data_IF_584936251566
#
_entry.id   IF_584936251566
#
_cell.length_a   1.000
_cell.length_b   1.000
_cell.length_c   1.000
_cell.angle_alpha   90.00
_cell.angle_beta   90.00
_cell.angle_gamma   90.00
#
_symmetry.space_group_name_H-M   'P 1'
#
loop_
_entity.id
_entity.type
_entity.pdbx_description
1 polymer ?
#
# COMPACT_ATOMS: atom_id res chain seq x y z
N UNK A 1 6.93 0.90 25.14
CA UNK A 1 5.66 0.57 24.28
C UNK A 1 6.00 0.37 22.64
N UNK A 2 6.40 0.86 21.84
CA UNK A 2 6.30 0.66 20.67
C UNK A 2 7.03 -1.00 20.44
N UNK A 3 7.89 -1.49 21.44
CA UNK A 3 8.52 -3.06 20.81
C UNK A 3 7.05 -3.91 21.42
N UNK A 4 6.04 -3.32 22.56
CA UNK A 4 5.34 -3.70 22.89
C UNK A 4 3.95 -4.31 22.12
N UNK A 5 4.24 -3.27 20.78
CA UNK A 5 2.91 -3.26 19.80
C UNK A 5 3.13 -3.87 18.72
N UNK A 6 4.28 -4.04 18.60
CA UNK A 6 5.34 -4.54 17.16
C UNK A 6 5.35 -6.36 17.88
N UNK A 7 4.95 -6.64 19.19
CA UNK A 7 4.98 -7.84 19.79
C UNK A 7 3.71 -8.32 19.06
N UNK A 8 2.49 -7.46 19.25
CA UNK A 8 0.91 -7.77 19.36
C UNK A 8 0.59 -8.02 18.07
N UNK A 9 1.17 -7.40 17.52
CA UNK A 9 1.40 -7.26 15.50
C UNK A 9 1.83 -8.98 15.18
N UNK A 10 3.08 -8.88 15.75
CA UNK A 10 3.79 -9.93 15.21
C UNK A 10 3.01 -11.61 15.46
N UNK A 11 2.08 -11.50 16.89
CA UNK A 11 1.46 -12.49 17.93
C UNK A 11 0.66 -12.86 16.35
N UNK A 12 -0.35 -11.98 16.10
CA UNK A 12 -1.23 -11.79 15.93
C UNK A 12 -1.06 -12.55 13.95
N UNK A 13 -0.03 -12.09 13.61
CA UNK A 13 0.50 -12.52 11.96
C UNK A 13 1.07 -14.09 11.88
N UNK A 14 1.77 -14.48 13.18
CA UNK A 14 2.00 -16.03 13.56
C UNK A 14 1.17 -16.34 13.78
N UNK A 15 -0.27 -16.51 14.45
CA UNK A 15 -1.38 -17.62 14.92
C UNK A 15 -1.69 -17.59 13.36
N UNK A 16 -1.66 -16.65 12.14
CA UNK A 16 -2.73 -17.05 10.87
C UNK A 16 -1.34 -17.17 9.78
N UNK A 17 0.25 -17.80 10.17
CA UNK A 17 1.30 -18.13 9.52
C UNK A 17 1.14 -18.55 7.90
N UNK A 18 -0.01 -19.63 7.93
CA UNK A 18 -0.32 -20.13 6.96
C UNK A 18 -1.52 -19.91 6.37
N UNK A 19 -2.48 -18.89 6.29
CA UNK A 19 -3.52 -18.10 5.75
C UNK A 19 -2.45 -16.77 5.21
N UNK A 20 -2.33 -16.04 6.00
CA UNK A 20 -2.06 -14.66 6.24
C UNK A 20 -2.81 -13.91 6.95
N UNK A 21 -3.01 -12.53 7.15
CA UNK A 21 -3.94 -11.74 7.78
C UNK A 21 -3.91 -10.23 7.38
N UNK A 22 -5.36 -9.84 6.87
CA UNK A 22 -4.95 -8.69 6.46
C UNK A 22 -4.86 -7.56 6.75
N UNK A 23 -3.97 -6.42 6.89
CA UNK A 23 -3.77 -5.33 7.54
C UNK A 23 -5.15 -5.00 8.35
N UNK A 24 -5.99 -4.57 7.77
CA UNK A 24 -7.38 -4.30 8.18
C UNK A 24 -7.90 -4.84 9.62
N UNK A 25 -7.64 -6.42 9.54
CA UNK A 25 -8.17 -7.39 10.83
C UNK A 25 -7.17 -7.07 11.72
N UNK A 26 -5.61 -6.63 11.30
CA UNK A 26 -5.14 -6.52 12.21
C UNK A 26 -5.16 -5.07 13.35
N UNK A 27 -5.50 -4.56 11.96
CA UNK A 27 -5.73 -3.00 13.06
C UNK A 27 -7.02 -3.00 14.25
N UNK A 28 -8.17 -3.44 13.14
CA UNK A 28 -9.10 -3.85 13.83
C UNK A 28 -9.54 -4.26 15.42
N UNK A 29 -8.26 -5.01 15.27
CA UNK A 29 -8.44 -6.17 16.78
C UNK A 29 -7.67 -5.39 17.54
N UNK A 30 -6.61 -4.90 16.72
CA UNK A 30 -5.63 -3.97 18.39
C UNK A 30 -6.35 -2.81 18.66
N UNK A 31 -7.67 -1.88 17.81
CA UNK A 31 -7.82 -1.25 18.08
C UNK A 31 -8.68 -1.35 19.26
N UNK A 32 -9.62 -2.29 18.96
CA UNK A 32 -10.64 -2.91 20.02
C UNK A 32 -10.27 -3.08 21.36
N UNK A 33 -8.57 -3.81 21.25
CA UNK A 33 -8.14 -3.85 22.48
C UNK A 33 -7.45 -2.57 22.87
N UNK A 34 -7.99 -1.15 22.43
CA UNK A 34 -7.63 0.30 23.10
C UNK A 34 -6.16 0.85 22.81
N UNK A 35 -5.77 -0.23 21.50
CA UNK A 35 -4.35 0.77 20.86
C UNK A 35 -5.18 1.80 20.07
N UNK A 36 -4.12 2.73 19.47
CA UNK A 36 -4.36 3.99 18.94
C UNK A 36 -4.20 3.50 17.30
N UNK A 37 -5.12 3.30 16.71
CA UNK A 37 -5.12 3.10 15.15
C UNK A 37 -4.01 3.45 14.48
N UNK A 38 -3.65 4.25 14.59
CA UNK A 38 -2.30 5.33 13.76
C UNK A 38 -0.94 4.40 14.27
N UNK A 39 -1.24 4.69 15.21
CA UNK A 39 0.18 3.52 16.20
C UNK A 39 0.40 2.40 15.02
N UNK A 40 -0.86 1.18 15.32
CA UNK A 40 -0.66 0.52 14.97
C UNK A 40 -0.48 -0.28 13.38
N UNK A 41 -1.00 1.14 12.54
CA UNK A 41 -0.18 0.81 11.13
C UNK A 41 1.10 1.29 11.23
N UNK A 42 1.38 2.14 11.71
CA UNK A 42 2.93 2.55 11.74
C UNK A 42 3.96 1.14 12.00
N UNK A 43 3.12 0.68 13.74
CA UNK A 43 3.97 -0.56 13.81
C UNK A 43 4.45 -1.63 12.85
N UNK A 44 2.98 -1.92 11.88
CA UNK A 44 3.26 -2.83 10.67
C UNK A 44 3.44 -2.26 9.92
N UNK A 45 4.18 -1.18 9.24
CA UNK A 45 4.96 -0.64 8.50
C UNK A 45 6.43 -0.82 9.30
N UNK A 46 6.71 -0.72 10.02
CA UNK A 46 8.29 -0.66 10.70
C UNK A 46 8.83 -1.77 10.67
N UNK A 47 7.85 -2.48 10.76
CA UNK A 47 7.98 -4.73 10.69
C UNK A 47 8.41 -5.36 9.54
N UNK A 48 7.62 -4.57 8.51
CA UNK A 48 7.76 -4.53 6.92
C UNK A 48 8.99 -4.12 6.69
N UNK A 49 8.85 -2.95 7.18
CA UNK A 49 11.19 -2.25 6.82
C UNK A 49 12.17 -3.11 7.50
N UNK A 50 11.87 -3.91 8.75
CA UNK A 50 12.67 -4.35 9.54
C UNK A 50 12.46 -5.74 8.94
N UNK A 51 11.89 -6.57 7.67
CA UNK A 51 11.89 -7.94 7.27
C UNK A 51 11.61 -8.87 8.23
N UNK A 52 10.00 -8.27 9.43
CA UNK A 52 9.81 -8.90 10.00
C UNK A 52 8.30 -9.79 9.78
N UNK A 53 7.62 -9.20 8.64
CA UNK A 53 6.92 -9.00 7.67
C UNK A 53 6.58 -9.07 6.11
N UNK A 54 5.90 -9.65 5.88
CA UNK A 54 5.97 -10.27 3.80
C UNK A 54 4.41 -9.94 3.74
N UNK A 55 4.24 -9.22 2.51
CA UNK A 55 3.16 -9.13 1.72
C UNK A 55 3.22 -10.23 1.40
N UNK A 56 1.75 -11.39 1.43
CA UNK A 56 1.19 -12.33 0.64
C UNK A 56 0.54 -12.15 -0.14
N UNK A 57 0.13 -11.33 -0.26
CA UNK A 57 -1.43 -10.71 -1.45
C UNK A 57 -1.77 -9.56 -1.26
N UNK A 58 -3.22 -9.21 -1.20
CA UNK A 58 -4.17 -8.37 -1.63
C UNK A 58 -5.64 -8.70 -1.54
N UNK A 59 -6.37 -8.03 -0.73
CA UNK A 59 -7.45 -8.17 -0.86
C UNK A 59 -8.16 -6.39 -1.34
N UNK A 60 -9.26 -7.00 -2.59
CA UNK A 60 -9.86 -5.74 -3.24
C UNK A 60 -11.60 -5.48 -2.48
N UNK A 61 -11.77 -4.46 -1.82
CA UNK A 61 -13.05 -4.51 -1.09
C UNK A 61 -13.73 -3.03 -2.16
N UNK A 62 -14.82 -3.06 -2.17
CA UNK A 62 -15.92 -2.80 -2.51
C UNK A 62 -16.49 -1.88 -1.56
N UNK A 63 -16.77 -0.45 -1.29
CA UNK A 63 -16.83 0.22 -0.59
C UNK A 63 -18.27 0.90 -1.70
N UNK A 64 -19.23 0.83 -0.78
CA UNK A 64 -20.38 1.77 -1.11
C UNK A 64 -20.27 2.82 -0.61
N UNK A 65 -20.74 4.34 -0.60
CA UNK A 65 -21.24 5.57 -0.10
C UNK A 65 -22.75 5.70 -0.32
N UNK A 66 -23.32 5.69 1.09
CA UNK A 66 -24.27 6.29 1.02
C UNK A 66 -24.59 7.94 0.21
N UNK A 67 -25.34 7.76 -0.49
CA UNK A 67 -25.49 8.90 -1.24
C UNK A 67 -26.76 9.58 -1.08
N UNK A 68 -26.64 10.53 -0.31
CA UNK A 68 -27.88 11.87 -0.22
C UNK A 68 -28.60 12.21 -1.80
N UNK A 69 -28.18 11.52 -2.98
CA UNK A 69 -28.61 12.33 -4.12
C UNK A 69 -29.12 10.92 -5.07
N UNK A 70 -28.91 9.90 -4.28
CA UNK A 70 -29.32 8.59 -5.03
C UNK A 70 -28.31 7.72 -6.12
N UNK A 71 -27.30 8.73 -6.26
CA UNK A 71 -26.35 7.87 -7.04
C UNK A 71 -25.05 7.44 -5.60
N UNK A 72 -25.49 6.54 -5.33
CA UNK A 72 -24.14 5.85 -4.53
C UNK A 72 -22.17 5.98 -5.33
N UNK A 73 -21.82 6.35 -5.05
CA UNK A 73 -20.23 5.89 -5.07
C UNK A 73 -19.76 5.15 -5.30
N UNK A 74 -19.38 4.08 -6.13
CA UNK A 74 -18.73 2.44 -5.61
C UNK A 74 -16.88 3.38 -6.05
N UNK A 75 -16.35 2.73 -4.31
CA UNK A 75 -14.88 2.96 -4.60
C UNK A 75 -14.19 1.62 -3.89
N UNK A 76 -12.99 1.52 -4.29
CA UNK A 76 -12.22 0.17 -3.73
C UNK A 76 -11.37 0.52 -3.19
N UNK A 77 -10.76 -0.36 -2.28
CA UNK A 77 -9.85 0.36 -1.42
C UNK A 77 -9.25 -1.75 -1.30
N UNK A 78 -8.28 -1.67 -1.20
CA UNK A 78 -6.60 -2.71 -2.00
C UNK A 78 -6.12 -2.47 -0.14
N UNK A 79 -5.70 -3.54 0.31
CA UNK A 79 -5.74 -3.90 1.45
C UNK A 79 -4.19 -5.02 1.94
N UNK A 80 -2.95 -5.25 1.94
CA UNK A 80 -2.25 -6.36 2.11
C UNK A 80 -2.71 -7.69 3.43
N UNK A 81 -2.65 -8.47 2.65
CA UNK A 81 -2.38 -9.58 3.48
C UNK A 81 -0.82 -10.00 4.01
N UNK A 82 -0.91 -10.28 4.95
CA UNK A 82 0.25 -10.45 5.52
C UNK A 82 0.41 -11.73 6.30
N UNK A 83 1.88 -12.07 6.00
CA UNK A 83 2.38 -13.77 7.00
C UNK A 83 3.41 -12.78 7.51
N UNK A 84 4.29 -13.95 8.26
CA UNK A 84 5.37 -14.18 9.01
C UNK A 84 6.51 -13.82 7.74
N UNK A 85 7.58 -12.60 8.11
CA UNK A 85 8.48 -12.82 7.36
C UNK A 85 8.99 -14.04 6.38
N UNK A 86 9.44 -13.98 5.18
CA UNK A 86 9.55 -15.13 4.10
C UNK A 86 10.79 -14.75 3.55
N UNK A 87 12.07 -15.56 3.25
CA UNK A 87 13.00 -15.32 2.58
C UNK A 87 12.60 -15.14 1.04
N UNK A 88 11.80 -16.52 0.77
CA UNK A 88 11.11 -16.73 -0.59
C UNK A 88 10.53 -15.52 -0.93
N UNK A 89 10.03 -14.56 0.06
CA UNK A 89 9.41 -13.71 -0.85
C UNK A 89 9.71 -12.24 -0.52
N UNK A 90 11.19 -12.09 -0.18
CA UNK A 90 11.70 -11.50 0.69
C UNK A 90 12.00 -10.09 -0.68
N UNK A 91 12.42 -10.14 -1.60
CA UNK A 91 12.71 -9.33 -3.42
C UNK A 91 11.19 -8.61 -3.39
N UNK A 92 10.32 -8.73 -2.66
CA UNK A 92 8.78 -7.93 -3.16
C UNK A 92 9.20 -6.81 -2.33
N UNK A 93 9.86 -6.94 -1.21
CA UNK A 93 9.30 -5.38 -0.46
C UNK A 93 10.69 -4.71 -0.88
N UNK A 94 11.97 -4.79 -2.05
CA UNK A 94 12.74 -4.33 -2.77
C UNK A 94 11.76 -3.94 -4.16
N UNK A 95 11.28 -2.70 -3.75
CA UNK A 95 10.20 -1.86 -4.77
C UNK A 95 11.71 -0.71 -5.24
N UNK A 96 12.29 -1.27 -6.69
CA UNK A 96 13.09 0.09 -7.31
C UNK A 96 12.44 0.69 -7.99
N UNK A 97 11.69 2.18 -7.24
CA UNK A 97 10.93 2.91 -8.11
C UNK A 97 11.41 3.90 -9.42
N UNK A 98 12.88 3.45 -9.55
CA UNK A 98 13.83 4.31 -10.93
C UNK A 98 13.99 5.48 -10.22
N UNK A 99 14.80 5.98 -9.43
CA UNK A 99 15.56 6.74 -9.43
C UNK A 99 16.17 7.69 -10.43
N UNK A 100 15.31 8.82 -10.96
CA UNK A 100 15.77 9.61 -12.20
C UNK A 100 16.25 9.35 -13.34
N UNK A 101 15.48 9.06 -14.16
CA UNK A 101 15.66 9.29 -15.79
C UNK A 101 16.02 10.42 -15.87
N UNK A 102 17.34 10.93 -16.57
CA UNK A 102 17.21 12.05 -16.67
C UNK A 102 15.94 12.71 -17.96
N UNK A 103 15.29 13.10 -17.86
CA UNK A 103 13.95 13.49 -19.02
C UNK A 103 15.11 14.05 -20.10
N UNK A 104 14.62 13.13 -21.19
CA UNK A 104 14.91 13.79 -22.75
C UNK A 104 14.83 15.13 -22.93
N UNK A 105 16.13 15.94 -23.11
CA UNK A 105 16.08 17.17 -23.60
C UNK A 105 14.66 17.13 -24.68
N UNK A 106 14.02 18.28 -24.28
CA UNK A 106 13.06 18.45 -25.33
C UNK A 106 13.86 19.12 -26.58
N UNK A 107 13.87 18.03 -27.38
CA UNK A 107 14.74 18.54 -28.72
C UNK A 107 13.60 20.11 -29.46
N UNK A 108 14.27 21.10 -29.32
CA UNK A 108 13.36 22.27 -30.27
C UNK A 108 13.67 22.03 -31.42
N UNK A 109 12.15 21.44 -32.35
CA UNK A 109 12.34 21.77 -33.69
C UNK A 109 12.48 23.02 -34.03
N UNK A 110 13.34 23.24 -34.78
CA UNK A 110 13.51 24.73 -35.77
C UNK A 110 12.47 25.24 -36.49
N UNK A 111 11.73 26.32 -35.94
CA UNK A 111 10.65 27.04 -36.48
C UNK A 111 11.08 27.72 -38.09
N UNK A 112 11.37 27.41 -39.04
CA UNK A 112 10.64 27.69 -40.35
C UNK A 112 9.61 27.01 -40.79
N UNK A 113 8.59 28.17 -41.00
CA UNK A 113 8.93 29.21 -41.98
C UNK A 113 8.26 29.45 -43.01
N UNK A 114 7.48 30.77 -43.18
CA UNK A 114 6.31 30.71 -44.50
C UNK A 114 5.59 30.14 -45.15
N UNK A 115 4.53 30.34 -44.90
CA UNK A 115 3.65 30.84 -46.02
C UNK A 115 2.95 30.23 -47.27
N UNK A 116 1.98 29.90 -47.19
CA UNK A 116 0.83 30.30 -48.98
C UNK A 116 -0.62 30.23 -48.60
N UNK A 117 -0.87 31.34 -48.97
CA UNK A 117 -2.77 31.61 -49.03
C UNK A 117 -3.29 31.04 -50.00
N UNK A 118 -3.94 30.39 -49.92
CA UNK A 118 -5.06 30.09 -51.69
C UNK A 118 -6.72 30.76 -50.97
N UNK A 119 -7.76 31.21 -51.60
CA UNK A 119 -8.58 31.54 -51.84
C UNK A 119 -9.68 30.73 -52.19
#
# INVERSE_FOLDING_TARGET
MADQLQDAVLAIVEAHAKTGVTMGKIVDHLVADGGPEQEVELAIWRLMQRRRLTPNGFVCRKVRKPSQSGRGAETRTYEFVLIPWSPALDAQLELDLGGTDPQPAATQAPLEGAASSKR
#
